data_IF_483629042960
#
_entry.id   IF_483629042960
#
_cell.length_a   1.000
_cell.length_b   1.000
_cell.length_c   1.000
_cell.angle_alpha   90.00
_cell.angle_beta   90.00
_cell.angle_gamma   90.00
#
_symmetry.space_group_name_H-M   'P 1'
#
loop_
_entity.id
_entity.type
_entity.pdbx_description
1 polymer ?
#
# COMPACT_ATOMS: atom_id res chain seq x y z
N UNK A 1 -7.88 -23.42 2.65
CA UNK A 1 -7.87 -22.43 3.40
C UNK A 1 -6.38 -22.31 3.95
N UNK A 2 -6.02 -21.69 2.62
CA UNK A 2 -4.58 -20.88 3.03
C UNK A 2 -4.28 -19.78 3.76
N UNK A 3 -4.99 -19.10 3.74
CA UNK A 3 -5.63 -17.54 4.84
C UNK A 3 -5.34 -18.28 6.12
N UNK A 4 -6.05 -19.14 6.41
CA UNK A 4 -6.14 -19.49 7.92
C UNK A 4 -4.90 -19.93 8.38
N UNK A 5 -4.60 -20.81 7.78
CA UNK A 5 -2.99 -22.01 7.78
C UNK A 5 -2.54 -20.70 8.01
N UNK A 6 -2.16 -20.07 7.58
CA UNK A 6 -0.79 -18.93 7.19
C UNK A 6 -1.06 -17.65 8.81
N UNK A 7 -2.45 -17.98 9.04
CA UNK A 7 -2.65 -16.65 10.21
C UNK A 7 -2.27 -17.72 11.35
N UNK A 8 -2.37 -18.87 11.69
CA UNK A 8 -1.61 -19.57 12.68
C UNK A 8 -0.39 -19.50 12.73
N UNK A 9 0.40 -19.66 11.68
CA UNK A 9 1.62 -19.88 11.29
C UNK A 9 2.56 -18.80 11.96
N UNK A 10 1.57 -17.62 11.41
CA UNK A 10 1.99 -16.21 11.97
C UNK A 10 1.98 -16.00 13.57
N UNK A 11 0.62 -16.98 14.39
CA UNK A 11 0.18 -16.43 15.62
C UNK A 11 1.52 -17.91 16.31
N UNK A 12 2.23 -18.74 15.68
CA UNK A 12 2.69 -19.93 16.06
C UNK A 12 4.54 -19.31 15.97
N UNK A 13 4.72 -17.26 15.26
CA UNK A 13 5.63 -17.24 15.21
C UNK A 13 6.52 -18.03 13.45
N UNK A 14 6.31 -18.22 12.70
CA UNK A 14 6.67 -18.95 11.59
C UNK A 14 5.59 -17.61 10.59
N UNK A 15 6.80 -17.98 9.35
CA UNK A 15 6.51 -17.57 8.40
C UNK A 15 6.10 -18.22 7.72
N UNK A 16 4.56 -17.97 6.36
CA UNK A 16 4.81 -18.69 5.49
C UNK A 16 5.59 -18.70 4.25
N UNK A 17 4.92 -19.83 3.54
CA UNK A 17 5.67 -19.98 2.47
C UNK A 17 5.74 -18.78 1.44
N UNK A 18 6.90 -18.63 0.26
CA UNK A 18 6.18 -17.61 -0.70
C UNK A 18 5.24 -18.35 -1.65
N UNK A 19 4.48 -16.98 -1.81
CA UNK A 19 3.70 -16.93 -2.77
C UNK A 19 3.97 -17.40 -4.18
N UNK A 20 2.86 -18.62 -4.56
CA UNK A 20 3.70 -19.60 -5.87
C UNK A 20 3.32 -18.48 -7.30
N UNK A 21 4.13 -18.67 -7.89
CA UNK A 21 3.57 -18.31 -9.48
C UNK A 21 2.19 -18.86 -10.53
N UNK A 22 1.13 -18.12 -10.09
CA UNK A 22 -0.12 -18.63 -10.56
C UNK A 22 -0.86 -17.55 -10.71
N UNK A 23 -2.39 -17.79 -11.23
CA UNK A 23 -2.88 -16.91 -11.25
C UNK A 23 -4.25 -17.23 -10.00
N UNK A 24 -3.68 -16.32 -8.68
CA UNK A 24 -4.19 -15.94 -7.52
C UNK A 24 -6.15 -16.94 -7.69
N UNK A 25 -6.64 -17.15 -6.89
CA UNK A 25 -8.04 -16.70 -6.17
C UNK A 25 -7.73 -15.77 -5.79
N UNK A 26 -8.69 -14.49 -5.79
CA UNK A 26 -8.72 -13.82 -4.87
C UNK A 26 -9.51 -13.78 -3.54
N UNK A 27 -9.09 -13.35 -2.17
CA UNK A 27 -9.61 -13.04 -1.26
C UNK A 27 -10.82 -12.05 -1.16
N UNK A 28 -12.32 -12.22 -1.43
CA UNK A 28 -12.96 -11.60 -0.85
C UNK A 28 -13.10 -11.54 0.74
N UNK A 29 -13.06 -9.73 1.01
CA UNK A 29 -13.43 -9.04 2.38
C UNK A 29 -14.71 -8.07 1.92
N UNK A 30 -15.81 -8.46 2.55
CA UNK A 30 -17.10 -7.60 2.43
C UNK A 30 -16.88 -6.90 4.01
N UNK A 31 -16.51 -5.20 3.37
CA UNK A 31 -16.67 -3.85 4.55
C UNK A 31 -17.55 -3.72 4.46
N UNK A 32 -18.23 -3.72 6.05
CA UNK A 32 -19.28 -3.07 6.57
C UNK A 32 -19.19 -1.98 7.49
N UNK A 33 -19.98 -0.98 7.25
CA UNK A 33 -20.21 -0.31 8.55
C UNK A 33 -18.98 0.47 9.22
N UNK A 34 -17.61 0.89 7.87
CA UNK A 34 -16.55 1.35 7.93
C UNK A 34 -16.97 3.07 7.65
N UNK A 35 -16.37 3.67 8.74
CA UNK A 35 -17.16 4.84 8.89
C UNK A 35 -16.42 5.95 7.99
N UNK A 36 -17.49 6.34 7.02
CA UNK A 36 -17.24 7.85 6.40
C UNK A 36 -16.87 6.73 5.18
N UNK A 37 -16.53 5.25 4.60
CA UNK A 37 -16.62 5.03 3.68
C UNK A 37 -17.90 4.32 3.55
N UNK A 38 -17.96 3.96 1.93
CA UNK A 38 -19.45 2.67 1.95
C UNK A 38 -19.30 1.66 1.96
N UNK A 39 -19.94 0.66 2.21
CA UNK A 39 -20.23 -0.83 1.93
C UNK A 39 -19.33 -1.19 0.75
N UNK A 40 -18.69 -2.31 0.67
CA UNK A 40 -18.23 -2.45 -0.54
C UNK A 40 -16.99 -4.04 -0.23
N UNK A 41 -16.77 -4.59 -1.05
CA UNK A 41 -16.67 -5.66 -1.46
C UNK A 41 -15.40 -6.02 -1.68
N UNK A 42 -14.34 -5.67 -0.93
CA UNK A 42 -12.98 -5.95 -1.64
C UNK A 42 -11.67 -7.12 -1.94
N UNK A 43 -11.54 -7.21 -2.95
CA UNK A 43 -10.92 -8.17 -3.77
C UNK A 43 -9.54 -8.14 -4.02
N UNK A 44 -8.55 -9.20 -3.24
CA UNK A 44 -7.43 -8.50 -2.95
C UNK A 44 -6.88 -10.07 -4.22
N UNK A 45 -6.28 -10.45 -4.45
CA UNK A 45 -5.31 -10.62 -5.48
C UNK A 45 -3.91 -10.27 -4.52
N UNK A 46 -3.30 -11.78 -4.54
CA UNK A 46 -1.77 -11.88 -3.86
C UNK A 46 -1.17 -13.06 -4.71
N UNK A 47 -0.38 -12.31 -5.59
CA UNK A 47 0.67 -12.25 -6.93
C UNK A 47 1.82 -12.74 -6.52
N UNK A 48 2.90 -13.66 -6.44
CA UNK A 48 4.43 -13.26 -6.31
C UNK A 48 5.17 -12.35 -6.68
N UNK A 49 5.68 -11.16 -6.20
CA UNK A 49 6.35 -10.09 -6.76
C UNK A 49 7.44 -9.93 -7.68
N UNK A 50 7.84 -11.18 -7.86
CA UNK A 50 8.17 -11.89 -9.92
C UNK A 50 7.27 -11.42 -10.82
N UNK A 51 6.30 -11.47 -10.96
CA UNK A 51 5.16 -11.03 -11.21
C UNK A 51 5.21 -9.88 -11.94
N UNK A 52 5.92 -8.95 -11.19
CA UNK A 52 6.09 -7.34 -11.35
C UNK A 52 7.54 -6.88 -11.81
N UNK A 53 8.93 -8.38 -12.12
CA UNK A 53 9.59 -7.90 -12.55
C UNK A 53 9.84 -7.82 -13.98
N UNK A 54 8.83 -7.99 -15.14
CA UNK A 54 8.92 -8.49 -16.28
C UNK A 54 6.99 -7.89 -16.84
N UNK A 55 6.96 -7.40 -17.99
CA UNK A 55 5.66 -6.58 -18.13
C UNK A 55 5.08 -7.73 -18.52
N UNK A 56 5.80 -8.88 -19.32
CA UNK A 56 5.18 -10.37 -19.80
C UNK A 56 4.29 -10.76 -18.89
N UNK A 57 5.19 -10.81 -17.65
CA UNK A 57 5.13 -11.61 -16.37
C UNK A 57 3.63 -11.20 -15.79
N UNK A 58 3.53 -9.92 -15.94
CA UNK A 58 2.20 -8.69 -15.34
C UNK A 58 0.75 -9.45 -16.19
N UNK A 59 1.24 -9.77 -17.68
CA UNK A 59 0.16 -9.85 -18.56
C UNK A 59 -0.31 -11.17 -18.35
N UNK A 60 0.51 -11.85 -18.13
CA UNK A 60 0.03 -13.89 -17.96
C UNK A 60 -0.20 -14.15 -16.29
N UNK A 61 -0.29 -13.77 -15.01
CA UNK A 61 -0.21 -13.48 -14.10
C UNK A 61 -1.34 -12.39 -13.01
N UNK A 62 -0.89 -11.10 -12.98
CA UNK A 62 -1.72 -9.61 -12.80
C UNK A 62 -2.82 -9.30 -13.66
N UNK A 63 -3.23 -9.90 -14.66
CA UNK A 63 -4.32 -9.49 -15.27
C UNK A 63 -5.53 -8.72 -15.56
N UNK A 64 -5.88 -9.27 -13.52
CA UNK A 64 -6.88 -8.59 -12.68
C UNK A 64 -6.46 -6.47 -12.83
N UNK A 65 -5.04 -6.54 -12.76
CA UNK A 65 -4.90 -5.22 -12.33
C UNK A 65 -5.64 -4.43 -13.23
N UNK A 66 -6.05 -4.56 -14.83
CA UNK A 66 -6.10 -3.49 -15.83
C UNK A 66 -8.01 -3.09 -15.21
N UNK A 67 -8.54 -3.93 -14.28
CA UNK A 67 -9.95 -3.31 -14.08
C UNK A 67 -9.35 -2.60 -12.78
N UNK A 68 -8.89 -2.44 -11.90
CA UNK A 68 -9.15 -1.66 -10.57
C UNK A 68 -8.70 -0.58 -10.82
N UNK A 69 -9.58 -0.18 -9.94
CA UNK A 69 -9.64 1.84 -9.63
C UNK A 69 -8.22 2.34 -9.10
N UNK A 70 -8.04 1.25 -7.81
CA UNK A 70 -6.79 1.81 -7.33
C UNK A 70 -5.74 0.80 -7.89
N UNK A 71 -4.14 0.99 -7.58
CA UNK A 71 -3.42 -0.07 -7.54
C UNK A 71 -2.46 0.49 -6.60
N UNK A 72 -1.55 -0.56 -5.82
CA UNK A 72 -1.17 -0.67 -4.65
C UNK A 72 0.22 -0.94 -5.30
N UNK A 73 1.23 -0.18 -4.63
CA UNK A 73 3.03 -0.94 -5.21
C UNK A 73 3.34 -0.80 -3.59
N UNK A 74 3.95 -1.77 -3.33
CA UNK A 74 4.79 -2.44 -1.81
C UNK A 74 6.10 -2.56 -2.35
N UNK A 75 6.32 -1.01 -1.63
CA UNK A 75 8.21 -0.64 -1.58
C UNK A 75 8.90 -0.77 -0.41
N UNK A 76 9.52 -1.90 0.04
CA UNK A 76 10.78 -1.89 0.57
C UNK A 76 11.95 -0.98 0.68
N UNK A 77 11.87 0.01 0.36
CA UNK A 77 12.74 1.14 0.31
C UNK A 77 14.30 0.55 1.37
N UNK A 78 14.18 -0.05 2.43
CA UNK A 78 15.71 -0.49 3.24
C UNK A 78 16.15 -1.70 2.29
N UNK A 79 15.16 -2.47 1.43
CA UNK A 79 15.87 -4.03 1.14
C UNK A 79 16.38 -3.29 -0.67
N UNK A 80 16.28 -1.95 -1.18
CA UNK A 80 16.91 -1.43 -2.08
C UNK A 80 18.09 -1.11 -2.11
N UNK A 81 18.97 -1.50 -2.85
CA UNK A 81 20.56 -1.29 -3.10
C UNK A 81 20.26 0.27 -3.74
N UNK A 82 19.31 0.68 -4.45
CA UNK A 82 19.00 2.28 -5.23
C UNK A 82 17.92 2.44 -5.25
N UNK A 83 17.27 3.39 -3.92
CA UNK A 83 16.18 3.48 -4.32
C UNK A 83 15.46 3.95 -5.19
N UNK A 84 16.10 5.02 -5.62
CA UNK A 84 15.61 5.71 -6.69
C UNK A 84 15.20 4.91 -8.19
N UNK A 85 16.45 3.75 -8.38
CA UNK A 85 16.45 3.19 -9.52
C UNK A 85 15.29 1.86 -9.37
N UNK A 86 15.32 1.30 -8.04
CA UNK A 86 14.34 0.80 -7.75
C UNK A 86 12.77 0.93 -7.97
N UNK A 87 12.00 2.01 -7.43
CA UNK A 87 11.02 2.71 -7.57
C UNK A 87 10.59 3.07 -9.11
N UNK A 88 11.82 3.22 -10.06
CA UNK A 88 11.22 3.95 -11.63
C UNK A 88 11.19 2.51 -11.72
N UNK A 89 11.85 1.52 -11.85
CA UNK A 89 11.94 0.36 -12.72
C UNK A 89 10.58 -0.54 -12.10
N UNK A 90 9.99 -0.46 -10.67
CA UNK A 90 8.87 -1.15 -10.75
C UNK A 90 7.73 -0.51 -11.24
N UNK A 91 7.90 1.23 -11.05
CA UNK A 91 6.91 2.03 -11.94
C UNK A 91 6.89 2.17 -13.46
N UNK A 92 7.62 1.55 -14.03
CA UNK A 92 7.66 1.71 -15.96
C UNK A 92 7.36 0.27 -15.82
N UNK A 93 7.77 -0.87 -15.14
CA UNK A 93 7.40 -2.15 -15.06
C UNK A 93 5.78 -2.35 -15.35
N UNK A 94 4.85 -1.60 -14.39
CA UNK A 94 3.80 -1.61 -13.88
C UNK A 94 3.09 -0.96 -15.47
N UNK A 95 3.45 0.20 -15.55
CA UNK A 95 2.82 0.82 -16.94
C UNK A 95 2.80 0.39 -18.23
N UNK A 96 4.36 -0.38 -18.57
CA UNK A 96 4.19 -0.96 -19.70
C UNK A 96 3.30 -2.25 -19.83
N UNK A 97 3.09 -2.95 -18.85
CA UNK A 97 2.66 -4.20 -18.52
C UNK A 97 1.01 -4.09 -18.32
N UNK A 98 0.85 -2.78 -18.10
CA UNK A 98 -0.73 -2.17 -18.48
C UNK A 98 -1.20 -1.65 -19.73
N UNK A 99 -0.23 -0.99 -20.48
CA UNK A 99 0.01 -1.04 -21.98
C UNK A 99 -0.16 -1.76 -23.05
N UNK A 100 0.38 -3.20 -22.48
CA UNK A 100 0.02 -4.33 -23.39
C UNK A 100 -1.00 -5.34 -22.87
N UNK A 101 -1.37 -4.87 -21.65
CA UNK A 101 -2.99 -5.53 -21.13
C UNK A 101 -4.35 -4.79 -22.23
N UNK A 102 -3.89 -3.73 -22.56
CA UNK A 102 -5.03 -2.31 -23.18
C UNK A 102 -5.70 -1.98 -21.90
N UNK A 103 -4.88 -1.86 -20.60
CA UNK A 103 -5.03 -0.82 -19.69
C UNK A 103 -5.10 0.63 -19.70
N UNK A 104 -5.67 1.03 -19.48
CA UNK A 104 -5.13 2.27 -19.04
C UNK A 104 -5.05 3.22 -17.61
N UNK A 105 -3.97 3.15 -16.98
CA UNK A 105 -3.34 3.93 -16.01
C UNK A 105 -3.78 4.65 -15.29
N UNK A 106 -4.28 5.98 -16.45
CA UNK A 106 -4.63 7.36 -15.83
C UNK A 106 -6.27 7.25 -15.42
N UNK A 107 -7.21 6.16 -15.74
CA UNK A 107 -8.27 5.94 -14.61
C UNK A 107 -7.70 5.37 -13.81
N UNK A 108 -6.56 4.66 -12.90
CA UNK A 108 -6.29 3.90 -12.12
C UNK A 108 -5.84 5.21 -11.09
N UNK A 109 -6.08 5.37 -9.93
CA UNK A 109 -5.08 6.23 -8.53
C UNK A 109 -4.29 4.76 -7.88
N UNK A 110 -2.59 5.71 -7.82
CA UNK A 110 -1.76 4.68 -7.77
C UNK A 110 -1.43 5.28 -6.26
N UNK A 111 -1.04 4.02 -5.21
CA UNK A 111 -1.10 4.16 -3.40
C UNK A 111 0.50 3.46 -3.54
N UNK A 112 1.03 4.65 -3.02
CA UNK A 112 2.85 3.63 -2.95
C UNK A 112 2.45 3.72 -1.07
N UNK A 113 3.41 2.15 -1.09
CA UNK A 113 2.70 1.86 0.29
C UNK A 113 4.94 1.71 0.49
N UNK A 114 5.07 2.33 1.41
CA UNK A 114 6.72 1.95 1.80
C UNK A 114 6.41 0.93 2.99
N UNK A 115 6.72 -0.53 2.86
CA UNK A 115 6.82 -1.51 3.63
C UNK A 115 7.86 -2.06 4.70
N UNK A 116 8.12 -2.79 5.48
CA UNK A 116 9.09 -2.53 6.49
C UNK A 116 9.79 -1.93 7.18
N UNK A 117 8.60 -0.36 7.08
CA UNK A 117 9.17 1.24 7.66
C UNK A 117 9.89 0.68 9.20
N UNK A 118 9.79 -0.19 9.80
CA UNK A 118 10.41 0.04 11.31
C UNK A 118 11.63 -0.20 10.66
N UNK A 119 12.05 -0.79 10.02
CA UNK A 119 13.82 -0.45 9.18
C UNK A 119 13.90 1.22 8.90
N UNK A 120 13.50 1.96 8.30
CA UNK A 120 13.46 3.48 8.10
C UNK A 120 12.84 4.14 9.09
N UNK A 121 12.67 3.90 10.64
CA UNK A 121 12.38 4.69 11.74
C UNK A 121 13.32 5.47 12.22
N UNK A 122 15.02 4.67 11.33
CA UNK A 122 16.41 5.80 12.07
C UNK A 122 16.47 6.73 11.22
N UNK A 123 15.68 7.37 9.94
CA UNK A 123 16.34 7.32 8.75
C UNK A 123 15.36 8.67 9.13
N UNK A 124 13.79 8.58 10.08
CA UNK A 124 13.27 9.78 10.06
C UNK A 124 13.36 10.16 11.12
N UNK A 125 14.61 11.59 11.08
CA UNK A 125 15.00 12.63 11.68
C UNK A 125 14.62 13.64 11.13
N UNK A 126 14.31 14.71 12.21
CA UNK A 126 14.73 16.29 11.90
C UNK A 126 12.90 17.03 11.28
N UNK A 127 13.59 17.00 10.41
CA UNK A 127 11.57 17.30 9.94
C UNK A 127 10.69 16.02 9.14
N UNK A 128 11.27 14.69 9.27
CA UNK A 128 10.77 13.64 9.29
C UNK A 128 10.57 13.22 10.39
N UNK A 129 10.55 13.62 11.67
CA UNK A 129 10.58 13.18 12.76
C UNK A 129 8.59 12.64 12.93
N UNK A 130 7.92 13.34 12.16
CA UNK A 130 6.59 12.96 12.41
C UNK A 130 6.04 12.21 11.65
N UNK A 131 6.88 11.31 10.74
CA UNK A 131 6.71 10.05 10.12
C UNK A 131 7.22 8.91 11.12
N UNK A 132 8.42 8.98 12.04
CA UNK A 132 8.56 7.94 13.01
C UNK A 132 7.74 7.90 14.03
N UNK A 133 7.09 9.17 14.40
CA UNK A 133 6.09 8.86 15.56
C UNK A 133 4.46 8.63 15.19
N UNK A 134 3.99 9.06 13.69
CA UNK A 134 3.38 8.26 12.81
C UNK A 134 3.04 6.87 13.03
N UNK A 135 4.51 6.04 12.48
CA UNK A 135 4.81 4.65 12.38
C UNK A 135 4.73 4.25 13.80
N UNK A 136 5.04 4.70 14.93
CA UNK A 136 5.17 4.35 16.48
C UNK A 136 4.04 4.26 17.36
N UNK A 137 3.45 5.34 17.07
CA UNK A 137 1.92 6.00 17.78
C UNK A 137 0.47 5.47 17.36
N UNK A 138 0.96 4.17 16.09
CA UNK A 138 0.09 3.44 15.14
C UNK A 138 -0.97 2.51 16.07
N UNK A 139 -1.68 3.09 16.64
CA UNK A 139 -3.14 2.21 17.51
C UNK A 139 -4.12 2.23 16.07
N UNK A 140 -4.46 0.83 16.20
CA UNK A 140 -6.33 1.12 15.93
C UNK A 140 -7.34 1.78 16.78
N UNK A 141 -7.07 1.57 17.70
CA UNK A 141 -7.85 2.98 18.56
C UNK A 141 -8.11 4.64 17.67
N UNK A 142 -7.53 4.53 17.00
CA UNK A 142 -7.28 6.26 16.46
C UNK A 142 -8.57 5.94 15.29
N UNK A 143 -9.21 4.63 15.07
CA UNK A 143 -10.17 4.76 13.93
C UNK A 143 -11.07 5.17 14.75
N UNK A 144 -11.06 5.10 16.10
CA UNK A 144 -12.59 5.61 16.82
C UNK A 144 -12.97 7.39 16.17
N UNK A 145 -12.05 7.61 16.36
CA UNK A 145 -11.97 9.37 15.80
C UNK A 145 -11.77 9.49 13.79
N UNK A 146 -12.70 8.65 12.77
CA UNK A 146 -12.26 8.29 11.99
C UNK A 146 -12.16 9.49 10.55
N UNK A 147 -12.87 10.39 11.35
CA UNK A 147 -12.74 11.68 10.17
C UNK A 147 -11.20 11.93 9.94
N UNK A 148 -10.82 12.73 11.79
CA UNK A 148 -9.32 12.86 12.13
C UNK A 148 -8.31 12.11 11.33
N UNK A 149 -8.78 10.61 11.46
CA UNK A 149 -7.62 10.08 11.36
C UNK A 149 -7.74 10.11 9.80
N UNK A 150 -8.26 10.25 8.91
CA UNK A 150 -8.02 10.25 7.20
C UNK A 150 -7.61 11.29 7.00
N UNK A 151 -7.98 13.09 7.57
CA UNK A 151 -6.90 14.18 7.50
C UNK A 151 -5.68 13.50 8.55
N UNK A 152 -5.25 12.98 9.59
CA UNK A 152 -3.86 12.25 8.98
C UNK A 152 -3.22 11.84 8.77
N UNK A 153 -3.93 10.53 7.94
CA UNK A 153 -3.40 9.84 6.86
C UNK A 153 -3.14 10.97 5.42
N UNK A 154 -3.79 11.71 5.02
CA UNK A 154 -3.41 12.93 4.22
C UNK A 154 -2.20 13.38 4.16
N UNK A 155 -2.27 13.81 5.49
CA UNK A 155 -0.89 14.88 6.20
C UNK A 155 0.13 14.02 5.75
N UNK A 156 0.41 12.46 6.62
CA UNK A 156 1.31 11.79 6.55
C UNK A 156 1.50 11.35 5.41
N UNK A 157 0.70 10.99 4.13
CA UNK A 157 1.03 10.91 2.74
C UNK A 157 1.75 12.28 2.07
N UNK A 158 1.40 13.63 2.30
CA UNK A 158 1.94 14.41 1.91
C UNK A 158 4.02 14.60 2.37
N UNK A 159 3.75 14.86 3.37
CA UNK A 159 4.42 14.11 3.95
C UNK A 159 5.65 12.75 3.72
N UNK A 160 5.29 12.23 3.14
CA UNK A 160 5.99 10.78 2.97
C UNK A 160 5.96 11.18 1.28
N UNK A 161 5.47 12.32 0.09
CA UNK A 161 5.65 12.40 -1.03
C UNK A 161 6.71 13.25 -0.74
N UNK A 162 7.05 14.10 0.37
CA UNK A 162 8.04 15.23 0.50
C UNK A 162 9.66 14.42 0.37
N UNK A 163 9.20 13.39 1.21
CA UNK A 163 10.54 12.37 1.98
C UNK A 163 10.70 11.76 0.62
N UNK A 164 10.31 11.13 -0.07
CA UNK A 164 10.21 10.75 -1.57
C UNK A 164 11.01 11.43 -2.40
N UNK A 165 10.63 12.69 -2.52
CA UNK A 165 10.94 13.77 -3.25
C UNK A 165 12.73 14.26 -2.72
N UNK A 166 12.49 15.07 -1.58
CA UNK A 166 13.48 15.11 -1.21
C UNK A 166 15.04 14.38 -0.44
N UNK A 167 14.48 13.53 0.00
CA UNK A 167 15.88 12.39 1.00
C UNK A 167 15.85 11.47 -0.16
N UNK A 168 14.93 10.45 -0.57
CA UNK A 168 15.48 9.88 -1.48
C UNK A 168 15.26 10.37 -3.03
N UNK A 169 15.67 11.64 -3.27
CA UNK A 169 15.77 11.79 -4.62
C UNK A 169 15.32 11.92 -5.70
N UNK A 170 13.92 10.84 -5.22
CA UNK A 170 13.09 10.26 -6.56
C UNK A 170 12.04 10.77 -7.22
N UNK A 171 12.45 12.02 -7.78
CA UNK A 171 11.71 13.48 -8.53
C UNK A 171 10.78 12.49 -10.26
N UNK A 172 12.05 12.02 -10.44
CA UNK A 172 11.64 10.92 -12.01
C UNK A 172 10.54 9.75 -11.75
N UNK A 173 10.33 9.63 -10.47
CA UNK A 173 9.58 8.46 -10.27
C UNK A 173 7.95 9.27 -9.69
N UNK A 174 8.34 10.70 -9.21
CA UNK A 174 7.25 11.08 -8.63
C UNK A 174 6.41 11.42 -9.80
N UNK A 175 7.30 12.27 -10.85
CA UNK A 175 7.16 12.62 -11.90
C UNK A 175 6.01 11.91 -12.84
N UNK A 176 6.71 10.67 -13.16
CA UNK A 176 6.15 9.77 -13.79
C UNK A 176 4.63 9.05 -13.28
N UNK A 177 4.61 8.81 -12.14
CA UNK A 177 3.43 8.05 -11.20
C UNK A 177 2.44 9.34 -11.24
N UNK A 178 2.86 10.71 -11.13
CA UNK A 178 1.78 12.05 -11.58
C UNK A 178 1.20 11.98 -13.12
N UNK A 179 1.86 11.44 -13.81
CA UNK A 179 1.62 11.83 -15.31
C UNK A 179 0.69 10.65 -16.12
N UNK A 180 0.44 9.44 -15.27
CA UNK A 180 0.43 8.39 -15.92
C UNK A 180 -0.80 7.93 -14.85
N UNK A 181 -0.98 8.22 -13.76
CA UNK A 181 -2.12 7.90 -12.66
C UNK A 181 -3.13 9.08 -12.36
N UNK A 182 -4.44 8.53 -12.18
CA UNK A 182 -5.63 10.13 -11.65
C UNK A 182 -5.20 10.41 -11.03
N UNK A 183 -4.61 9.32 -9.51
CA UNK A 183 -3.67 10.62 -8.21
C UNK A 183 -2.88 9.44 -8.45
N UNK A 184 -1.77 10.11 -6.98
CA UNK A 184 -0.63 9.71 -6.24
C UNK A 184 -1.19 9.59 -4.40
N UNK A 185 -0.79 8.60 -4.41
CA UNK A 185 -1.37 8.87 -2.17
C UNK A 185 -0.01 7.73 -2.08
N UNK A 186 0.31 8.50 -0.57
CA UNK A 186 1.74 7.45 -0.06
C UNK A 186 0.79 6.81 0.96
N UNK A 187 1.64 5.76 1.91
CA UNK A 187 1.35 5.52 2.49
C UNK A 187 2.51 4.89 3.36
N UNK A 188 2.64 4.02 4.71
CA UNK A 188 4.10 3.31 5.24
C UNK A 188 3.16 2.35 6.81
N UNK A 189 3.97 1.26 6.20
CA UNK A 189 3.17 0.33 7.35
C UNK A 189 4.14 -0.25 7.51
N UNK A 190 4.71 -1.44 8.80
CA UNK A 190 4.99 -2.28 9.41
C UNK A 190 4.46 -3.80 9.47
N UNK A 191 4.66 -4.29 8.99
CA UNK A 191 3.41 -5.80 9.02
C UNK A 191 3.99 -6.47 10.42
N UNK A 192 4.91 -6.80 10.60
CA UNK A 192 5.66 -7.46 11.66
C UNK A 192 6.26 -6.67 13.16
N UNK A 193 6.47 -5.06 13.13
CA UNK A 193 7.27 -4.23 13.90
C UNK A 193 8.60 -4.52 13.96
N UNK A 194 9.28 -5.69 13.39
CA UNK A 194 10.24 -6.03 13.87
C UNK A 194 10.67 -7.12 12.47
N UNK A 195 12.04 -6.90 12.46
CA UNK A 195 12.74 -8.14 10.94
C UNK A 195 12.82 -9.49 12.13
N UNK A 196 12.18 -10.54 10.60
CA UNK A 196 12.59 -12.04 11.46
C UNK A 196 13.59 -12.28 11.40
N UNK A 197 14.28 -13.22 12.19
CA UNK A 197 15.28 -14.39 12.14
C UNK A 197 14.76 -15.31 11.00
N UNK A 198 15.27 -15.57 9.57
CA UNK A 198 15.43 -16.06 8.84
C UNK A 198 13.41 -16.68 8.67
N UNK A 199 12.84 -17.67 9.15
CA UNK A 199 11.94 -17.90 9.53
C UNK A 199 10.79 -18.07 10.42
N UNK A 200 11.73 -17.47 11.64
CA UNK A 200 10.86 -16.93 13.01
C UNK A 200 10.99 -15.72 13.22
N UNK A 201 9.80 -15.45 13.94
CA UNK A 201 9.93 -14.44 14.81
C UNK A 201 10.32 -14.02 16.21
N UNK A 202 11.39 -13.28 16.20
CA UNK A 202 12.28 -13.39 17.44
C UNK A 202 11.30 -12.76 18.67
N UNK A 203 10.47 -11.83 18.19
CA UNK A 203 9.26 -11.38 19.26
C UNK A 203 7.88 -11.10 18.96
N UNK A 204 6.50 -10.63 19.18
CA UNK A 204 5.75 -11.12 19.22
C UNK A 204 5.52 -9.71 17.93
N UNK A 205 4.56 -10.09 16.97
CA UNK A 205 4.10 -9.34 16.05
C UNK A 205 3.90 -7.70 16.15
N UNK A 206 4.05 -6.85 16.04
CA UNK A 206 3.30 -5.52 16.45
C UNK A 206 2.82 -5.06 15.08
N UNK A 207 1.82 -5.10 13.86
CA UNK A 207 1.44 -4.35 13.01
C UNK A 207 1.18 -2.98 13.10
N UNK A 208 1.71 -2.29 12.52
CA UNK A 208 1.35 -0.82 12.43
C UNK A 208 1.07 -0.01 11.22
N UNK A 209 -0.17 0.88 11.52
CA UNK A 209 -0.66 1.17 10.30
C UNK A 209 -1.13 0.35 9.10
N UNK A 210 -1.17 -1.28 8.94
CA UNK A 210 -1.90 -2.20 8.51
C UNK A 210 -2.94 -1.57 7.53
N UNK A 211 -3.51 -1.21 7.86
CA UNK A 211 -5.01 -0.84 7.63
C UNK A 211 -5.18 0.71 6.73
N UNK A 212 -4.09 1.31 6.72
CA UNK A 212 -3.78 2.73 5.73
C UNK A 212 -3.82 2.54 4.82
N UNK A 213 -3.35 1.00 3.69
CA UNK A 213 -3.16 1.38 2.20
C UNK A 213 -4.76 0.82 2.07
N UNK A 214 -5.73 -0.09 2.86
CA UNK A 214 -7.01 -0.50 2.85
C UNK A 214 -7.81 0.79 2.44
N UNK A 215 -7.58 1.11 4.00
CA UNK A 215 -8.41 2.98 3.78
C UNK A 215 -8.27 3.59 2.31
N UNK A 216 -6.73 3.64 1.90
CA UNK A 216 -6.39 4.61 0.74
C UNK A 216 -7.44 3.67 -0.20
N UNK A 217 -6.98 2.36 -0.84
CA UNK A 217 -8.31 1.70 -1.73
C UNK A 217 -9.70 2.29 -1.58
N UNK A 218 -9.98 2.16 -0.71
CA UNK A 218 -11.49 2.27 -0.51
C UNK A 218 -12.05 3.98 -0.82
N UNK A 219 -11.43 5.31 -0.04
CA UNK A 219 -11.35 6.28 -0.44
C UNK A 219 -11.19 6.58 -2.16
N UNK A 220 -10.52 5.82 -2.71
CA UNK A 220 -9.82 6.34 -4.22
C UNK A 220 -10.54 5.79 -4.94
N UNK A 221 -10.84 4.15 -4.92
CA UNK A 221 -12.35 3.66 -5.61
C UNK A 221 -13.58 3.58 -5.66
N UNK A 222 -14.34 5.04 -5.45
CA UNK A 222 -15.24 5.69 -5.68
C UNK A 222 -15.32 6.80 -5.96
N UNK A 223 -15.77 7.05 -6.93
CA UNK A 223 -16.01 8.58 -7.94
C UNK A 223 -16.91 8.80 -7.02
N UNK A 224 -16.84 10.29 -6.41
CA UNK A 224 -17.99 11.27 -5.75
C UNK A 224 -19.13 10.30 -5.29
N UNK A 225 -20.58 11.16 -5.59
CA UNK A 225 -20.62 12.56 -5.01
C UNK A 225 -21.21 12.35 -3.02
N UNK A 226 -20.76 11.03 -2.81
CA UNK A 226 -21.27 10.69 -0.88
C UNK A 226 -20.61 11.92 -0.42
N UNK A 227 -19.89 12.32 -0.66
CA UNK A 227 -19.00 13.56 0.28
C UNK A 227 -19.21 15.19 0.11
N UNK A 228 -20.28 15.22 -1.02
CA UNK A 228 -20.69 16.26 -1.25
C UNK A 228 -21.95 16.41 -0.14
N UNK A 229 -22.77 15.55 -0.10
CA UNK A 229 -23.98 15.26 0.58
C UNK A 229 -23.97 15.29 2.02
N UNK A 230 -22.59 14.74 2.62
CA UNK A 230 -22.63 15.19 3.99
C UNK A 230 -22.53 16.23 4.43
N UNK A 231 -21.52 16.86 3.81
CA UNK A 231 -20.89 18.67 3.82
C UNK A 231 -22.13 19.33 3.64
N UNK A 232 -23.75 18.92 3.09
CA UNK A 232 -24.84 19.48 3.39
C UNK A 232 -25.63 19.09 3.65
N UNK A 233 -25.52 17.98 4.69
CA UNK A 233 -26.51 17.71 5.65
C UNK A 233 -25.91 17.60 6.95
N UNK A 234 -25.00 18.83 7.32
CA UNK A 234 -24.43 18.52 8.73
C UNK A 234 -25.67 19.70 10.03
N UNK A 235 -26.25 18.66 10.39
CA UNK A 235 -27.33 18.62 11.73
C UNK A 235 -26.52 18.02 12.61
#
# INVERSE_FOLDING_TARGET
DTVYGNARMLDDGFLPDSTPKNFPRPTMIRAEGVPMQPNCSLLMFDTGGECFEKPTQLVQFAGFVRRAEAAMLLISIADLDDARAGMQQLLNTYIVGMGELSGDTKNQNLIVVFTKADKLVGHFTGKWADLATYLIDGSVDALAETETYLDRMREISDLLHDFTEEELHAHEFINAAESNFKSLSFSIISALGTEPDGAELSVEIVPRRILDPILWVMEKSFDGPLRSLKRWWGW
#
